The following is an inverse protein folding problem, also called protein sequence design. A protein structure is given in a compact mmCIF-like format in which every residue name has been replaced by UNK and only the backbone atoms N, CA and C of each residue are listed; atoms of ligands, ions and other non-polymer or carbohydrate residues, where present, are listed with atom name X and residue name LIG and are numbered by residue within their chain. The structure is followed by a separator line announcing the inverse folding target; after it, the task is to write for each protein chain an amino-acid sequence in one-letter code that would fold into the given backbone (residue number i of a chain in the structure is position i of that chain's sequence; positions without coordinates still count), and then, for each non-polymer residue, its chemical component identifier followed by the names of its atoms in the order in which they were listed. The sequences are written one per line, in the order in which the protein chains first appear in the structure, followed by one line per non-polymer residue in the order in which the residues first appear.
data_IF_975962133756
#
_entry.id   IF_975962133756
#
_cell.length_a   1.000
_cell.length_b   1.000
_cell.length_c   1.000
_cell.angle_alpha   90.00
_cell.angle_beta   90.00
_cell.angle_gamma   90.00
#
_symmetry.space_group_name_H-M   'P 1'
#
loop_
_entity.id
_entity.type
_entity.pdbx_description
1 polymer ?
#
# COMPACT_ATOMS: atom_id res chain seq x y z
N UNK A 1 34.36 -8.56 -45.65
CA UNK A 1 35.14 -8.56 -43.86
C UNK A 1 34.47 -7.65 -42.93
N UNK A 2 32.97 -6.91 -43.80
CA UNK A 2 32.09 -6.36 -42.98
C UNK A 2 30.98 -6.75 -42.05
N UNK A 3 30.53 -8.13 -42.20
CA UNK A 3 29.95 -9.01 -41.57
C UNK A 3 29.99 -9.71 -40.64
N UNK A 4 31.75 -10.12 -40.42
CA UNK A 4 31.85 -10.70 -39.08
C UNK A 4 32.05 -10.01 -38.05
N UNK A 5 32.12 -8.54 -38.04
CA UNK A 5 33.09 -7.48 -37.34
C UNK A 5 31.69 -6.92 -36.75
N UNK A 6 30.37 -7.37 -37.22
CA UNK A 6 28.87 -6.97 -36.80
C UNK A 6 28.23 -7.91 -35.47
N UNK A 7 28.55 -8.96 -35.79
CA UNK A 7 28.76 -10.34 -35.09
C UNK A 7 29.11 -10.06 -33.70
N UNK A 8 30.66 -9.83 -33.85
CA UNK A 8 31.23 -9.64 -32.81
C UNK A 8 30.93 -8.74 -32.22
N UNK A 9 30.80 -7.24 -32.09
CA UNK A 9 29.73 -5.98 -31.34
C UNK A 9 28.84 -6.18 -31.27
N UNK A 10 27.69 -7.23 -31.83
CA UNK A 10 26.25 -7.60 -31.07
C UNK A 10 26.65 -8.28 -30.02
N UNK A 11 27.71 -9.95 -30.13
CA UNK A 11 27.56 -10.19 -28.60
C UNK A 11 28.64 -9.93 -27.88
N UNK A 12 29.58 -8.68 -27.90
CA UNK A 12 30.07 -8.11 -26.75
C UNK A 12 29.32 -7.24 -25.93
N UNK A 13 28.03 -6.51 -26.60
CA UNK A 13 27.48 -5.47 -26.10
C UNK A 13 26.14 -6.98 -25.24
N UNK A 14 26.09 -7.82 -25.91
CA UNK A 14 25.36 -8.76 -24.75
C UNK A 14 26.08 -9.47 -23.72
N UNK A 15 27.69 -9.72 -23.82
CA UNK A 15 28.16 -10.00 -22.37
C UNK A 15 28.55 -9.15 -21.42
N UNK A 16 28.02 -7.66 -21.87
CA UNK A 16 28.14 -6.51 -20.88
C UNK A 16 27.32 -6.23 -20.06
N UNK A 17 25.73 -6.96 -20.50
CA UNK A 17 24.67 -7.06 -19.56
C UNK A 17 24.87 -8.42 -18.46
N UNK A 18 25.85 -9.05 -18.67
CA UNK A 18 26.04 -10.73 -18.15
C UNK A 18 26.66 -10.14 -16.94
N UNK A 19 27.80 -9.44 -16.61
CA UNK A 19 28.95 -9.20 -15.88
C UNK A 19 28.60 -7.91 -14.81
N UNK A 20 27.06 -7.34 -14.46
CA UNK A 20 26.55 -7.05 -13.94
C UNK A 20 25.81 -8.20 -12.75
N UNK A 21 25.83 -8.72 -12.50
CA UNK A 21 25.07 -9.74 -11.58
C UNK A 21 26.31 -10.45 -10.85
N UNK A 22 27.10 -9.91 -10.30
CA UNK A 22 27.60 -10.63 -8.79
C UNK A 22 27.11 -9.41 -7.66
N UNK A 23 26.03 -9.80 -6.97
CA UNK A 23 26.18 -9.57 -5.27
C UNK A 23 25.23 -8.53 -4.95
N UNK A 24 23.95 -7.47 -5.99
CA UNK A 24 23.23 -6.56 -5.62
C UNK A 24 21.74 -7.43 -5.91
N UNK A 25 20.70 -7.08 -5.08
CA UNK A 25 19.27 -7.67 -5.89
C UNK A 25 18.93 -6.55 -6.58
N UNK A 26 17.92 -6.66 -7.53
CA UNK A 26 17.32 -5.89 -8.56
C UNK A 26 16.23 -5.55 -7.66
N UNK A 27 16.00 -3.88 -8.14
CA UNK A 27 14.94 -2.93 -7.68
C UNK A 27 14.02 -3.60 -7.66
N UNK A 28 13.31 -4.17 -8.30
CA UNK A 28 12.35 -5.75 -8.64
C UNK A 28 12.45 -6.25 -7.19
N UNK A 29 13.66 -7.21 -7.21
CA UNK A 29 13.49 -8.20 -6.08
C UNK A 29 13.53 -7.97 -4.98
N UNK A 30 14.10 -5.99 -4.43
CA UNK A 30 13.66 -5.50 -3.10
C UNK A 30 12.70 -4.89 -2.79
N UNK A 31 12.02 -4.52 -4.14
CA UNK A 31 10.58 -4.23 -4.04
C UNK A 31 9.29 -5.32 -3.47
N UNK A 32 9.92 -6.87 -4.09
CA UNK A 32 9.11 -7.48 -3.48
C UNK A 32 9.12 -8.48 -2.32
N UNK A 33 10.88 -8.26 -1.93
CA UNK A 33 11.00 -8.52 -0.50
C UNK A 33 10.49 -7.71 0.66
N UNK A 34 9.93 -6.43 0.43
CA UNK A 34 9.38 -5.20 1.61
C UNK A 34 7.69 -6.28 1.02
N UNK A 35 7.57 -6.05 0.10
CA UNK A 35 6.16 -6.70 0.07
C UNK A 35 5.82 -7.87 0.53
N UNK A 36 6.51 -9.09 0.72
CA UNK A 36 6.71 -10.18 1.44
C UNK A 36 6.68 -9.89 3.02
N UNK A 37 7.63 -9.04 3.25
CA UNK A 37 7.59 -8.58 4.65
C UNK A 37 6.69 -7.85 5.22
N UNK A 38 5.62 -7.07 4.47
CA UNK A 38 4.87 -6.14 5.21
C UNK A 38 3.16 -7.51 5.11
N UNK A 39 3.25 -8.14 4.09
CA UNK A 39 2.35 -9.54 4.54
C UNK A 39 2.73 -10.43 5.88
N UNK A 40 3.70 -10.77 5.87
CA UNK A 40 4.03 -11.25 7.17
C UNK A 40 4.73 -10.84 8.69
N UNK A 41 4.94 -10.02 8.79
CA UNK A 41 5.20 -9.38 9.84
C UNK A 41 3.60 -8.92 10.88
N UNK A 42 4.00 -9.71 11.64
CA UNK A 42 2.85 -9.55 12.71
C UNK A 42 2.21 -8.69 13.55
N UNK A 43 3.27 -7.42 13.00
CA UNK A 43 3.47 -6.01 13.83
C UNK A 43 3.78 -5.63 12.39
N UNK A 44 3.26 -5.01 11.27
CA UNK A 44 4.39 -4.36 10.52
C UNK A 44 4.04 -3.22 11.55
N UNK A 45 5.27 -2.57 11.52
CA UNK A 45 5.89 -1.77 12.05
C UNK A 45 5.02 0.10 11.23
N UNK A 46 5.31 -0.40 10.25
CA UNK A 46 4.58 0.79 9.23
C UNK A 46 2.88 1.08 9.13
N UNK A 47 2.15 -0.35 9.15
CA UNK A 47 1.23 -0.07 9.37
C UNK A 47 0.26 0.46 10.26
N UNK A 48 1.09 -0.32 11.39
CA UNK A 48 0.31 0.09 12.74
C UNK A 48 1.11 1.63 13.07
N UNK A 49 2.22 1.82 12.70
CA UNK A 49 2.07 3.34 13.17
C UNK A 49 1.35 4.30 12.10
N UNK A 50 0.75 4.12 11.07
CA UNK A 50 0.15 4.64 10.32
C UNK A 50 -1.59 5.01 11.22
N UNK A 51 -1.40 4.12 12.45
CA UNK A 51 -2.66 3.86 13.00
C UNK A 51 -2.47 3.36 14.63
N UNK A 52 -1.18 4.09 14.56
CA UNK A 52 -0.40 3.98 16.08
C UNK A 52 -1.05 4.99 17.13
N UNK A 53 -2.71 4.97 17.27
CA UNK A 53 -3.13 5.07 18.28
C UNK A 53 -3.28 3.70 19.50
N UNK A 54 -2.00 3.88 20.39
CA UNK A 54 -2.37 2.60 21.40
C UNK A 54 -3.88 2.47 21.88
N UNK A 55 -4.42 3.83 21.98
CA UNK A 55 -5.98 4.34 22.68
C UNK A 55 -7.11 3.28 21.69
N UNK A 56 -6.98 2.94 20.30
CA UNK A 56 -7.48 2.20 19.31
C UNK A 56 -7.64 0.56 19.91
N UNK A 57 -6.49 0.27 19.80
CA UNK A 57 -5.98 -1.00 19.93
C UNK A 57 -6.46 -1.08 21.65
N UNK A 58 -6.43 -0.45 22.68
CA UNK A 58 -6.70 -0.83 23.83
C UNK A 58 -8.19 -0.79 23.71
N UNK A 59 -8.66 -0.10 23.08
CA UNK A 59 -10.67 0.39 23.26
C UNK A 59 -11.09 -0.79 21.89
N UNK A 60 -10.48 -0.89 21.06
CA UNK A 60 -11.71 -1.70 19.54
C UNK A 60 -10.63 -2.84 19.80
N UNK A 61 -9.68 -3.42 20.23
CA UNK A 61 -8.78 -4.90 20.10
C UNK A 61 -9.08 -5.72 19.11
N UNK A 62 -10.11 -6.41 19.53
CA UNK A 62 -10.43 -7.61 18.28
C UNK A 62 -10.74 -7.28 16.96
N UNK A 63 -11.73 -5.74 17.09
CA UNK A 63 -11.80 -5.23 15.85
C UNK A 63 -11.06 -4.42 15.05
N UNK A 64 -10.14 -3.98 15.79
CA UNK A 64 -8.70 -3.08 15.46
C UNK A 64 -8.18 -4.42 14.82
N UNK A 65 -7.50 -5.54 15.39
CA UNK A 65 -7.08 -6.81 14.92
C UNK A 65 -7.46 -7.69 13.55
N UNK A 66 -8.46 -7.90 13.58
CA UNK A 66 -9.33 -8.09 11.95
C UNK A 66 -8.90 -6.83 11.08
N UNK A 67 -9.14 -5.74 11.47
CA UNK A 67 -8.88 -5.12 10.52
C UNK A 67 -7.52 -4.78 9.84
N UNK A 68 -6.62 -4.82 10.63
CA UNK A 68 -4.88 -5.14 10.42
C UNK A 68 -4.49 -6.07 9.68
N UNK A 69 -4.89 -7.38 10.35
CA UNK A 69 -5.34 -8.66 9.81
C UNK A 69 -6.14 -8.54 7.90
N UNK A 70 -6.74 -7.82 8.08
CA UNK A 70 -7.33 -7.66 6.25
C UNK A 70 -6.78 -6.49 5.46
N UNK A 71 -5.95 -5.47 6.10
CA UNK A 71 -5.24 -4.42 5.67
C UNK A 71 -3.71 -5.40 5.18
N UNK A 72 -3.52 -6.28 6.10
CA UNK A 72 -2.14 -7.34 5.60
C UNK A 72 -2.31 -8.41 4.86
N UNK A 73 -3.49 -8.57 4.15
CA UNK A 73 -4.22 -9.76 3.55
C UNK A 73 -4.06 -8.70 2.03
N UNK A 74 -3.50 -8.41 1.15
CA UNK A 74 -3.45 -8.04 0.15
C UNK A 74 -2.47 -8.66 -0.98
N UNK A 75 -3.34 -8.74 -2.39
CA UNK A 75 -2.51 -9.46 -3.26
C UNK A 75 -1.95 -8.43 -4.07
N UNK A 76 -0.52 -8.97 -4.76
CA UNK A 76 0.22 -7.48 -5.29
C UNK A 76 0.96 -8.57 -6.77
N UNK A 77 1.19 -7.45 -7.64
CA UNK A 77 1.76 -8.22 -9.04
C UNK A 77 3.17 -7.10 -9.50
N UNK A 78 4.00 -7.69 -9.21
CA UNK A 78 5.24 -6.86 -9.56
C UNK A 78 5.32 -6.85 -10.95
N UNK A 79 5.00 -5.39 -11.85
CA UNK A 79 5.05 -5.50 -12.95
C UNK A 79 6.20 -5.04 -13.97
N UNK A 80 6.94 -3.59 -13.95
CA UNK A 80 7.64 -2.90 -14.81
C UNK A 80 8.66 -2.75 -14.34
N UNK A 81 9.66 -2.79 -14.56
CA UNK A 81 10.85 -2.16 -13.57
C UNK A 81 11.64 -1.27 -15.12
N UNK A 82 12.13 0.10 -14.84
CA UNK A 82 12.80 0.92 -15.19
C UNK A 82 14.27 1.25 -14.20
N UNK A 83 15.02 1.20 -15.00
CA UNK A 83 16.01 1.52 -14.01
C UNK A 83 17.30 2.26 -14.76
N UNK A 84 17.26 4.00 -13.95
CA UNK A 84 18.87 4.67 -14.55
C UNK A 84 19.50 5.05 -13.78
N UNK A 85 20.63 4.67 -14.05
CA UNK A 85 22.16 5.14 -13.15
C UNK A 85 21.83 4.48 -11.50
N UNK A 86 22.06 5.31 -10.62
CA UNK A 86 21.23 5.27 -8.81
C UNK A 86 20.14 5.00 -8.85
N UNK A 87 19.12 5.30 -9.59
CA UNK A 87 17.80 5.20 -9.66
C UNK A 87 17.02 4.56 -10.66
N UNK A 88 15.70 3.89 -9.95
CA UNK A 88 15.25 2.87 -10.60
C UNK A 88 13.06 3.00 -9.96
N UNK A 89 12.61 2.73 -10.63
CA UNK A 89 11.05 2.35 -10.78
C UNK A 89 10.74 1.47 -10.87
N UNK A 90 9.83 0.81 -9.68
CA UNK A 90 9.04 -0.51 -9.99
C UNK A 90 7.70 -0.18 -9.76
N UNK A 91 6.92 -0.58 -11.13
CA UNK A 91 5.33 -0.94 -11.12
C UNK A 91 4.49 -1.43 -10.36
N UNK A 92 3.80 -1.69 -9.03
CA UNK A 92 3.12 -2.68 -8.51
C UNK A 92 1.75 -2.38 -8.84
N UNK A 93 0.99 -3.56 -9.12
CA UNK A 93 -0.55 -3.45 -9.02
C UNK A 93 -0.55 -4.14 -7.58
N UNK A 94 -1.91 -3.49 -6.84
CA UNK A 94 -1.99 -3.73 -5.04
C UNK A 94 -3.83 -4.14 -5.76
N UNK A 95 -3.94 -5.64 -5.22
CA UNK A 95 -5.37 -5.57 -5.04
C UNK A 95 -6.24 -5.89 -3.66
N UNK A 96 -6.65 -5.59 -3.17
CA UNK A 96 -7.40 -5.51 -1.90
C UNK A 96 -8.82 -5.31 -1.85
N UNK A 97 -8.80 -5.20 -0.26
CA UNK A 97 -10.48 -4.64 -0.01
C UNK A 97 -10.93 -3.12 0.12
N UNK A 98 -12.33 -3.02 -0.56
CA UNK A 98 -12.15 -1.67 -1.03
C UNK A 98 -12.91 -1.05 0.34
N UNK A 99 -11.62 -0.34 1.25
CA UNK A 99 -11.85 0.23 2.42
C UNK A 99 -12.45 1.65 2.04
N UNK A 100 -11.84 1.94 1.49
CA UNK A 100 -12.57 3.49 0.82
C UNK A 100 -13.96 3.45 0.68
N UNK A 101 -14.59 2.66 0.04
CA UNK A 101 -16.21 2.32 -0.03
C UNK A 101 -16.41 2.23 1.19
N UNK A 102 -16.19 1.72 2.27
CA UNK A 102 -16.65 0.89 3.64
C UNK A 102 -16.67 2.32 3.99
N UNK A 103 -15.40 3.27 4.41
CA UNK A 103 -15.48 4.51 4.87
C UNK A 103 -16.49 5.79 5.08
N UNK A 104 -16.65 5.55 3.65
CA UNK A 104 -18.28 6.67 3.10
C UNK A 104 -19.03 6.26 3.10
N UNK A 105 -19.19 4.79 3.68
CA UNK A 105 -20.60 3.80 4.03
C UNK A 105 -20.72 4.67 5.19
N UNK A 106 -19.77 4.42 6.20
CA UNK A 106 -19.71 4.66 7.59
C UNK A 106 -20.20 6.58 7.66
N UNK A 107 -19.50 7.88 6.89
CA UNK A 107 -20.05 8.78 6.92
C UNK A 107 -21.00 8.93 7.03
N UNK A 108 -22.00 8.31 5.41
CA UNK A 108 -23.23 8.51 5.25
C UNK A 108 -23.97 8.34 6.23
N UNK A 109 -23.47 7.12 6.51
CA UNK A 109 -24.47 6.97 8.04
C UNK A 109 -24.69 7.58 9.17
N UNK A 110 -23.25 7.77 9.83
CA UNK A 110 -23.14 9.00 10.42
C UNK A 110 -23.96 10.40 10.22
N UNK A 111 -24.04 10.88 9.14
CA UNK A 111 -24.75 12.15 8.46
C UNK A 111 -26.20 11.17 8.75
N UNK A 112 -26.73 10.33 8.22
CA UNK A 112 -27.83 10.19 8.35
C UNK A 112 -28.94 10.09 9.81
N UNK A 113 -27.54 9.42 10.82
CA UNK A 113 -28.18 9.40 11.92
C UNK A 113 -27.96 10.19 12.96
N UNK A 114 -27.21 11.47 12.75
CA UNK A 114 -27.13 12.70 12.80
C UNK A 114 -28.69 13.26 12.47
N UNK A 115 -28.82 13.73 11.55
CA UNK A 115 -29.97 13.97 10.98
C UNK A 115 -31.84 13.45 11.61
N UNK A 116 -31.54 12.02 11.54
CA UNK A 116 -32.73 11.58 12.07
C UNK A 116 -32.95 11.64 13.76
N UNK A 117 -32.16 12.25 14.23
CA UNK A 117 -31.84 12.25 16.18
C UNK A 117 -31.63 10.83 16.72
N UNK A 118 -30.63 9.88 15.99
CA UNK A 118 -30.24 9.05 16.40
C UNK A 118 -29.01 9.03 17.26
N UNK A 119 -28.33 10.28 16.44
CA UNK A 119 -27.16 10.64 18.00
C UNK A 119 -27.42 11.99 18.20
N UNK A 120 -27.23 11.91 19.67
CA UNK A 120 -28.19 12.44 21.09
C UNK A 120 -26.71 13.19 21.13
N UNK A 121 -27.20 14.24 22.18
CA UNK A 121 -26.29 15.21 22.50
C UNK A 121 -25.40 14.24 24.16
N UNK A 122 -26.48 13.00 24.56
CA UNK A 122 -25.80 12.16 25.09
C UNK A 122 -25.13 10.34 24.29
N UNK A 123 -24.97 10.64 23.52
CA UNK A 123 -24.35 10.10 22.26
C UNK A 123 -22.80 10.13 22.71
N UNK A 124 -21.82 9.54 23.08
CA UNK A 124 -20.50 9.40 22.77
C UNK A 124 -19.91 9.21 21.08
N UNK A 125 -20.00 10.12 20.49
CA UNK A 125 -20.23 10.24 18.90
C UNK A 125 -19.03 9.84 18.47
N UNK A 126 -18.10 10.20 19.08
CA UNK A 126 -16.25 9.09 18.70
C UNK A 126 -16.56 8.02 18.80
N UNK A 127 -16.76 7.42 19.95
CA UNK A 127 -17.13 6.25 20.17
C UNK A 127 -18.07 5.36 18.94
N UNK A 128 -19.28 5.87 19.07
CA UNK A 128 -20.35 5.38 17.38
C UNK A 128 -19.79 5.63 16.36
N UNK A 129 -19.04 6.21 16.09
CA UNK A 129 -18.21 6.66 14.94
C UNK A 129 -17.34 5.09 14.27
N UNK A 130 -16.53 5.33 15.51
CA UNK A 130 -15.61 4.17 15.58
C UNK A 130 -16.14 2.68 15.32
N UNK A 131 -17.04 2.45 16.08
CA UNK A 131 -17.90 1.24 16.47
C UNK A 131 -18.01 0.75 14.82
N UNK A 132 -18.51 1.78 14.25
CA UNK A 132 -19.34 1.61 13.02
C UNK A 132 -18.35 1.52 12.16
N UNK A 133 -17.38 2.05 11.54
CA UNK A 133 -16.32 2.30 10.81
C UNK A 133 -15.48 0.90 10.88
N UNK A 134 -15.22 0.31 12.24
CA UNK A 134 -14.73 -0.81 12.10
C UNK A 134 -15.70 -2.03 11.43
N UNK A 135 -16.91 -2.10 11.90
CA UNK A 135 -18.20 -2.94 11.49
C UNK A 135 -18.05 -2.42 10.50
N UNK A 136 -17.74 -1.73 9.58
CA UNK A 136 -18.35 -0.99 8.11
C UNK A 136 -16.90 -2.34 7.12
N UNK A 137 -15.66 -1.63 7.86
CA UNK A 137 -13.97 -1.95 7.51
C UNK A 137 -14.01 -3.44 7.68
N UNK A 138 -14.73 -4.09 8.69
CA UNK A 138 -14.56 -5.88 8.76
C UNK A 138 -15.52 -6.27 7.99
N UNK A 139 -16.80 -5.63 7.75
CA UNK A 139 -17.74 -6.24 6.32
C UNK A 139 -17.42 -6.33 5.18
N UNK A 140 -15.96 -5.74 5.02
CA UNK A 140 -15.58 -5.88 3.14
C UNK A 140 -15.31 -7.73 3.07
N UNK A 141 -15.96 -8.21 2.19
CA UNK A 141 -15.41 -10.05 1.64
C UNK A 141 -14.39 -9.84 0.85
N UNK A 142 -14.78 -8.86 -0.58
CA UNK A 142 -13.83 -8.78 -1.58
C UNK A 142 -12.63 -8.37 -1.74
N UNK A 143 -11.92 -8.67 -2.77
CA UNK A 143 -10.76 -7.55 -2.99
C UNK A 143 -10.66 -7.12 -3.92
N UNK A 144 -11.91 -6.16 -3.98
CA UNK A 144 -12.51 -5.79 -5.07
C UNK A 144 -11.53 -4.49 -5.60
N UNK A 145 -10.85 -3.74 -4.84
CA UNK A 145 -10.07 -2.20 -5.06
C UNK A 145 -8.56 -2.96 -5.89
N UNK A 146 -8.77 -2.47 -6.64
CA UNK A 146 -7.04 -2.02 -7.75
C UNK A 146 -6.52 -1.27 -8.01
N UNK A 147 -5.09 -0.88 -7.62
CA UNK A 147 -4.67 0.09 -8.03
C UNK A 147 -3.15 -0.09 -8.12
N UNK A 148 -2.52 0.08 -9.33
CA UNK A 148 -0.95 0.37 -9.88
C UNK A 148 -0.52 1.42 -9.47
N UNK A 149 0.78 1.43 -8.57
CA UNK A 149 1.34 2.38 -7.93
C UNK A 149 2.86 2.36 -8.25
N UNK A 150 3.19 3.07 -8.40
CA UNK A 150 5.56 3.25 -8.75
C UNK A 150 5.96 3.83 -7.30
N UNK A 151 6.86 2.47 -7.05
CA UNK A 151 7.35 2.46 -5.97
C UNK A 151 9.19 3.33 -6.59
N UNK A 152 9.63 4.14 -5.89
CA UNK A 152 10.68 4.64 -6.73
C UNK A 152 11.98 3.86 -5.18
N UNK A 153 13.58 3.86 -6.03
CA UNK A 153 14.08 3.01 -5.68
C UNK A 153 15.49 3.65 -5.56
N UNK A 154 16.58 3.93 -4.61
CA UNK A 154 17.31 4.35 -5.04
C UNK A 154 18.41 3.48 -4.60
N UNK A 155 19.99 3.73 -5.30
CA UNK A 155 20.71 2.54 -4.77
C UNK A 155 21.76 3.55 -4.22
N UNK A 156 22.48 3.15 -2.87
CA UNK A 156 22.84 3.83 -1.97
C UNK A 156 24.84 3.21 -2.49
N UNK A 157 25.57 3.99 -1.66
CA UNK A 157 27.13 3.76 -1.96
C UNK A 157 27.62 2.41 -2.13
N UNK A 158 26.95 1.40 -1.29
CA UNK A 158 27.35 0.50 -1.38
C UNK A 158 26.76 -0.83 -2.64
N UNK A 159 26.10 0.17 -3.56
CA UNK A 159 25.47 -0.46 -4.44
C UNK A 159 24.68 -1.13 -4.08
N UNK A 160 23.61 -0.66 -2.84
CA UNK A 160 22.76 -1.90 -2.80
C UNK A 160 21.23 -0.83 -2.83
N UNK A 161 20.36 -1.38 -3.30
CA UNK A 161 18.93 -0.87 -3.94
C UNK A 161 17.95 -0.55 -2.47
N UNK A 162 17.56 0.41 -2.40
CA UNK A 162 16.64 0.97 -0.88
C UNK A 162 15.28 1.12 -2.12
N UNK A 163 14.31 1.38 -1.14
CA UNK A 163 12.92 1.87 -1.69
C UNK A 163 11.76 2.81 -0.58
N UNK A 164 10.90 3.56 -1.17
CA UNK A 164 10.08 4.65 -0.80
C UNK A 164 9.02 4.34 0.00
N UNK A 165 9.18 2.49 -0.34
CA UNK A 165 7.93 2.06 -0.15
C UNK A 165 7.06 2.16 0.92
N UNK A 166 7.88 2.37 2.22
CA UNK A 166 7.07 2.80 3.68
C UNK A 166 6.75 4.66 4.10
N UNK A 167 7.05 5.61 2.84
CA UNK A 167 6.75 6.79 2.88
C UNK A 167 6.10 7.25 1.30
N UNK A 168 5.65 6.09 0.72
CA UNK A 168 4.74 6.30 -0.70
C UNK A 168 3.65 6.36 -0.19
N UNK A 169 3.09 7.47 -0.46
CA UNK A 169 1.33 7.71 0.11
C UNK A 169 0.64 6.95 -0.63
N UNK A 170 0.86 6.83 -2.20
CA UNK A 170 -0.23 6.69 -3.25
C UNK A 170 -0.10 4.75 -3.36
N UNK A 171 1.36 4.14 -2.43
CA UNK A 171 1.39 2.82 -2.15
C UNK A 171 0.61 2.41 -0.89
N UNK A 172 0.78 3.60 0.52
CA UNK A 172 -0.27 3.40 1.58
C UNK A 172 -1.64 3.31 1.40
N UNK A 173 -2.00 3.93 0.20
CA UNK A 173 -2.83 4.33 -0.29
C UNK A 173 -3.81 3.18 -0.83
N UNK A 174 -3.44 2.65 -1.37
CA UNK A 174 -3.61 1.46 -2.45
C UNK A 174 -3.59 0.31 -1.29
N UNK A 175 -2.88 0.06 -0.57
CA UNK A 175 -3.06 -0.97 1.04
C UNK A 175 -3.93 -0.41 1.41
N UNK A 176 -4.45 1.03 1.55
CA UNK A 176 -5.88 0.61 2.66
C UNK A 176 -7.25 1.14 1.50
N UNK A 177 -7.12 0.29 0.45
CA UNK A 177 -8.43 0.28 -0.69
C UNK A 177 -8.93 1.58 -0.95
N UNK A 178 -7.99 2.38 -1.28
CA UNK A 178 -8.05 3.99 -1.17
C UNK A 178 -9.01 4.90 -0.06
N UNK A 179 -8.77 4.13 1.10
CA UNK A 179 -9.92 4.94 2.19
C UNK A 179 -8.82 6.41 2.29
N UNK A 180 -7.51 6.92 2.28
CA UNK A 180 -7.03 8.19 2.33
C UNK A 180 -7.61 8.79 1.52
N UNK A 181 -7.46 8.43 -0.19
CA UNK A 181 -8.19 9.11 -0.97
C UNK A 181 -10.20 9.38 -0.56
N UNK A 182 -10.99 8.78 -0.14
CA UNK A 182 -12.13 8.79 0.29
C UNK A 182 -12.45 9.94 1.38
N UNK A 183 -11.17 9.86 2.22
CA UNK A 183 -11.51 10.81 3.77
C UNK A 183 -11.03 12.12 2.99
N UNK A 184 -9.90 12.54 2.34
CA UNK A 184 -9.95 13.75 1.76
C UNK A 184 -10.89 14.05 1.26
N UNK A 185 -11.45 12.96 0.15
CA UNK A 185 -13.33 13.53 -0.52
C UNK A 185 -14.26 13.80 0.30
N UNK A 186 -14.56 13.36 0.91
CA UNK A 186 -15.71 13.54 2.21
C UNK A 186 -14.64 14.78 3.00
N UNK A 187 -13.42 15.29 2.92
CA UNK A 187 -13.59 16.49 3.73
C UNK A 187 -13.70 17.32 2.76
N UNK A 188 -13.16 17.04 1.21
CA UNK A 188 -13.36 18.59 0.36
C UNK A 188 -15.23 18.60 0.20
N UNK A 189 -16.15 17.94 0.98
CA UNK A 189 -17.31 17.96 0.32
C UNK A 189 -17.58 17.06 -0.96
N UNK A 190 -16.93 16.41 -1.42
CA UNK A 190 -17.25 15.59 -2.80
C UNK A 190 -17.38 14.57 -2.49
N UNK A 191 -18.65 14.36 -1.26
CA UNK A 191 -18.80 12.77 -0.74
C UNK A 191 -19.85 12.39 -1.68
#
# INVERSE_FOLDING_TARGET
MKKKTLLIVSMLVLVMFALTACGSKSPKSVVEDNLKQIKTEKTSSNVSKLFNDKTLEQKYGKEYDKFIKKVQDFDYEVKDEKVDGKKATVKVEIKTYDFGAAYKTTYDTVVADAKSGKITASTDVKDYVYNLMFQNLNSVKDKSYKKTVTINCTKNDKGEWTTDINSNVDFLDAMMGGMFTAIKSVQAGQA
#
